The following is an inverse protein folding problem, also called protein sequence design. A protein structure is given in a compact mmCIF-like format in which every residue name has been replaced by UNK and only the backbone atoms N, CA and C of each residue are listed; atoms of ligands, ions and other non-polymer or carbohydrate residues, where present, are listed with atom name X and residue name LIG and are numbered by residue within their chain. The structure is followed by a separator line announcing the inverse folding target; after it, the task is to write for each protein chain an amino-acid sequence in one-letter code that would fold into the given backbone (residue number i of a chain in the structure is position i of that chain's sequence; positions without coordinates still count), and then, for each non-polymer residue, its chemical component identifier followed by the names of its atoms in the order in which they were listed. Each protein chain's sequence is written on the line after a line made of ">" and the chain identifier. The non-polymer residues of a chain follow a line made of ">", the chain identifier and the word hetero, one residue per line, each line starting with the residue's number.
data_IF_312573687802
#
_entry.id   IF_312573687802
#
_cell.length_a   1.000
_cell.length_b   1.000
_cell.length_c   1.000
_cell.angle_alpha   90.00
_cell.angle_beta   90.00
_cell.angle_gamma   90.00
#
_symmetry.space_group_name_H-M   'P 1'
#
loop_
_entity.id
_entity.type
_entity.pdbx_description
1 polymer ?
#
# COMPACT_ATOMS: atom_id res chain seq x y z
N UNK A 1 -14.04 -14.89 -13.26
CA UNK A 1 -14.43 -14.27 -14.27
C UNK A 1 -13.96 -14.86 -15.72
N UNK A 2 -14.73 -15.29 -16.46
CA UNK A 2 -14.61 -15.56 -18.14
C UNK A 2 -13.59 -14.72 -18.74
N UNK A 3 -12.07 -14.60 -19.22
CA UNK A 3 -11.01 -13.36 -19.33
C UNK A 3 -11.93 -12.26 -20.33
N UNK A 4 -13.06 -12.77 -21.22
CA UNK A 4 -13.59 -12.33 -22.13
C UNK A 4 -14.49 -11.13 -21.42
N UNK A 5 -15.21 -11.43 -20.39
CA UNK A 5 -16.23 -10.73 -19.66
C UNK A 5 -16.37 -9.64 -18.58
N UNK A 6 -14.71 -10.06 -18.36
CA UNK A 6 -14.01 -8.81 -17.03
C UNK A 6 -13.71 -7.48 -18.01
N UNK A 7 -14.12 -6.70 -16.32
CA UNK A 7 -13.77 -5.48 -16.73
C UNK A 7 -13.05 -4.82 -15.42
N UNK A 8 -11.83 -3.90 -16.05
CA UNK A 8 -10.91 -3.47 -15.01
C UNK A 8 -11.33 -1.90 -14.91
N UNK A 9 -11.22 -1.68 -13.26
CA UNK A 9 -11.09 -0.08 -13.51
C UNK A 9 -9.97 0.30 -12.46
N UNK A 10 -8.90 1.24 -12.55
CA UNK A 10 -7.81 1.27 -12.34
C UNK A 10 -7.89 3.07 -11.74
N UNK A 11 -7.64 3.73 -10.45
CA UNK A 11 -7.58 5.11 -10.35
C UNK A 11 -6.36 5.26 -9.40
N UNK A 12 -5.48 5.78 -9.60
CA UNK A 12 -4.80 6.48 -8.64
C UNK A 12 -4.46 7.91 -8.58
N UNK A 13 -4.57 8.28 -7.14
CA UNK A 13 -4.75 9.40 -6.69
C UNK A 13 -3.05 9.80 -5.31
N UNK A 14 -3.60 10.97 -4.82
CA UNK A 14 -2.76 11.92 -3.82
C UNK A 14 -3.02 11.51 -2.42
N UNK A 15 -4.17 11.12 -1.75
CA UNK A 15 -4.88 10.97 -0.66
C UNK A 15 -3.88 10.02 0.17
N UNK A 16 -2.94 10.32 1.04
CA UNK A 16 -2.16 9.77 2.34
C UNK A 16 -2.99 8.69 3.44
N UNK A 17 -1.76 7.62 3.59
CA UNK A 17 -1.92 6.61 4.26
C UNK A 17 -2.76 6.84 5.64
N UNK A 18 -2.62 8.26 6.33
CA UNK A 18 -3.00 8.49 7.66
C UNK A 18 -4.40 9.10 7.83
N UNK A 19 -4.98 9.87 6.87
CA UNK A 19 -6.23 10.83 6.58
C UNK A 19 -7.31 9.88 6.61
N UNK A 20 -7.34 8.63 6.68
CA UNK A 20 -8.82 7.92 6.24
C UNK A 20 -9.82 7.74 7.58
N UNK A 21 -10.99 8.12 6.88
CA UNK A 21 -11.92 7.36 7.05
C UNK A 21 -12.47 5.98 5.97
N UNK A 22 -12.32 5.20 6.57
CA UNK A 22 -12.78 4.08 5.51
C UNK A 22 -14.04 3.87 5.75
N UNK A 23 -14.92 4.06 6.25
CA UNK A 23 -16.69 4.12 6.20
C UNK A 23 -16.82 5.12 5.26
N UNK A 24 -16.23 6.15 5.12
CA UNK A 24 -16.92 7.37 3.84
C UNK A 24 -16.41 6.25 2.09
N UNK A 25 -15.13 5.42 2.24
CA UNK A 25 -15.25 4.58 1.03
C UNK A 25 -16.22 3.48 1.06
N UNK A 26 -16.75 2.85 2.10
CA UNK A 26 -17.76 1.76 2.21
C UNK A 26 -19.09 2.65 1.81
N UNK A 27 -19.31 4.08 2.70
CA UNK A 27 -20.60 4.74 2.17
C UNK A 27 -20.52 5.02 0.76
N UNK A 28 -19.52 5.32 0.27
CA UNK A 28 -19.50 5.61 -1.23
C UNK A 28 -19.85 4.01 -1.59
N UNK A 29 -19.65 3.30 -1.75
CA UNK A 29 -19.75 2.39 -2.51
C UNK A 29 -21.07 1.55 -2.11
N UNK A 30 -21.61 1.57 -1.14
CA UNK A 30 -22.65 1.27 -0.12
C UNK A 30 -24.03 2.27 -1.07
N UNK A 31 -23.65 3.43 -0.91
CA UNK A 31 -24.63 4.49 -1.55
C UNK A 31 -24.97 4.43 -3.35
N UNK A 32 -23.85 3.84 -3.71
CA UNK A 32 -24.20 3.79 -5.07
C UNK A 32 -24.91 2.45 -5.31
N UNK A 33 -24.51 1.18 -4.82
CA UNK A 33 -25.15 0.16 -4.60
C UNK A 33 -25.50 -1.12 -3.75
N UNK A 34 -25.98 -1.56 -3.14
CA UNK A 34 -26.20 -2.75 -2.15
C UNK A 34 -25.29 -3.76 -2.45
N UNK A 35 -25.04 -4.08 -3.75
CA UNK A 35 -23.85 -5.09 -4.19
C UNK A 35 -22.49 -4.58 -4.08
N UNK A 36 -22.22 -3.60 -3.61
CA UNK A 36 -21.12 -3.39 -3.79
C UNK A 36 -20.37 -2.77 -2.60
N UNK A 37 -21.11 -3.56 -1.60
CA UNK A 37 -21.05 -3.50 -0.21
C UNK A 37 -19.78 -4.80 -0.08
N UNK A 38 -18.64 -4.66 0.57
CA UNK A 38 -17.93 -5.74 0.66
C UNK A 38 -18.21 -6.50 1.48
N UNK A 39 -18.42 -8.02 0.94
CA UNK A 39 -18.77 -9.16 2.14
C UNK A 39 -17.63 -9.46 2.95
N UNK A 40 -16.20 -9.50 2.32
CA UNK A 40 -15.23 -9.99 2.86
C UNK A 40 -13.95 -8.95 2.49
N UNK A 41 -13.14 -9.42 3.68
CA UNK A 41 -11.34 -8.64 3.26
C UNK A 41 -10.41 -9.00 3.49
N UNK A 42 -8.64 -9.22 2.66
CA UNK A 42 -8.06 -9.84 2.90
C UNK A 42 -6.88 -9.59 2.16
N UNK A 43 -5.88 -10.14 2.73
CA UNK A 43 -4.76 -9.80 2.06
C UNK A 43 -4.25 -10.23 1.13
N UNK A 44 -4.33 -9.89 -0.47
CA UNK A 44 -3.72 -10.90 -1.80
C UNK A 44 -4.74 -12.04 -1.73
N UNK A 45 -5.37 -12.53 -1.48
CA UNK A 45 -6.04 -13.87 -1.36
C UNK A 45 -5.69 -14.27 -0.09
N UNK A 46 -5.21 -14.39 0.68
CA UNK A 46 -5.04 -15.00 2.13
C UNK A 46 -5.51 -14.12 3.28
N UNK A 47 -6.17 -14.73 4.33
CA UNK A 47 -6.74 -14.23 5.22
C UNK A 47 -8.14 -13.44 5.31
N UNK A 48 -9.02 -14.30 4.38
CA UNK A 48 -10.36 -13.42 4.11
C UNK A 48 -11.21 -12.83 5.74
N UNK A 49 -11.64 -12.45 6.21
CA UNK A 49 -12.39 -11.78 7.27
C UNK A 49 -13.92 -11.21 7.74
N UNK A 50 -14.33 -10.84 8.18
CA UNK A 50 -15.78 -9.81 8.03
C UNK A 50 -15.48 -8.57 7.84
N UNK A 51 -15.81 -8.08 7.20
CA UNK A 51 -16.01 -6.20 6.99
C UNK A 51 -16.62 -5.61 8.57
N UNK A 52 -15.47 -5.26 9.21
CA UNK A 52 -15.25 -3.92 9.99
C UNK A 52 -14.57 -3.36 9.97
N UNK A 53 -14.07 -2.00 10.93
CA UNK A 53 -13.38 -0.50 10.28
C UNK A 53 -11.79 -1.77 11.38
N UNK A 54 -11.87 -2.62 12.51
CA UNK A 54 -10.69 -3.34 12.96
C UNK A 54 -10.34 -4.10 11.86
N UNK A 55 -10.69 -5.37 11.60
CA UNK A 55 -10.19 -6.02 10.28
C UNK A 55 -9.77 -5.13 9.01
N UNK A 56 -10.17 -4.21 8.94
CA UNK A 56 -10.02 -3.42 7.66
C UNK A 56 -8.31 -2.77 7.89
N UNK A 57 -8.04 -1.91 8.89
CA UNK A 57 -7.05 -1.63 9.94
C UNK A 57 -5.90 -2.69 10.30
N UNK A 58 -6.27 -4.11 10.69
CA UNK A 58 -5.37 -4.58 10.48
C UNK A 58 -5.04 -5.56 9.07
N UNK A 59 -6.13 -6.15 8.33
CA UNK A 59 -5.41 -6.75 7.09
C UNK A 59 -4.95 -6.17 5.85
N UNK A 60 -5.09 -4.54 5.96
CA UNK A 60 -4.46 -3.87 4.51
C UNK A 60 -3.46 -2.96 5.35
N UNK A 61 -3.58 -2.34 6.94
CA UNK A 61 -2.59 -1.61 6.83
C UNK A 61 -1.56 -2.22 8.15
N UNK A 62 -1.96 -3.36 8.83
CA UNK A 62 -0.48 -3.82 9.13
C UNK A 62 0.04 -5.33 9.36
N UNK A 63 -0.37 -5.41 8.00
CA UNK A 63 0.07 -7.00 7.35
C UNK A 63 1.83 -7.12 7.11
N UNK A 64 2.37 -7.11 8.07
CA UNK A 64 4.21 -6.91 8.14
C UNK A 64 4.75 -7.79 6.80
N UNK A 65 4.12 -8.89 5.83
CA UNK A 65 4.45 -9.38 4.98
C UNK A 65 4.49 -9.28 3.26
N UNK A 66 4.59 -8.19 3.39
CA UNK A 66 3.90 -7.77 1.77
C UNK A 66 4.88 -6.80 1.03
N UNK A 67 5.49 -6.21 1.96
CA UNK A 67 7.10 -5.26 1.34
C UNK A 67 7.90 -6.37 0.63
N UNK A 68 8.05 -7.84 0.79
CA UNK A 68 9.27 -8.66 -0.14
C UNK A 68 8.28 -9.31 -1.05
N UNK A 69 7.24 -9.19 -1.40
CA UNK A 69 6.09 -9.97 -2.19
C UNK A 69 5.79 -8.82 -3.67
N UNK A 70 5.73 -7.48 -3.47
CA UNK A 70 5.45 -6.53 -4.19
C UNK A 70 6.37 -5.31 -4.21
N UNK A 71 7.62 -5.58 -4.37
CA UNK A 71 9.03 -4.73 -4.61
C UNK A 71 8.39 -2.90 -3.98
N UNK A 72 7.82 -2.72 -2.93
CA UNK A 72 8.03 -1.41 -2.42
C UNK A 72 6.37 -1.11 -2.50
N UNK A 73 5.55 -1.76 -2.19
CA UNK A 73 4.23 -1.27 -1.89
C UNK A 73 4.28 -1.14 -0.10
N UNK A 74 3.67 -0.45 0.40
CA UNK A 74 3.97 -0.23 1.54
C UNK A 74 2.77 -1.34 2.46
N UNK A 75 1.50 -1.29 1.99
CA UNK A 75 0.31 -2.12 2.27
C UNK A 75 -0.75 -2.31 0.97
N UNK A 76 -1.67 -3.08 1.34
CA UNK A 76 -2.85 -3.18 0.42
C UNK A 76 -3.86 -4.47 0.41
N UNK A 77 -5.03 -4.71 -0.04
CA UNK A 77 -5.87 -6.05 0.32
C UNK A 77 -6.59 -6.21 -0.65
N UNK A 78 -7.32 -7.34 -0.68
CA UNK A 78 -8.69 -8.06 -1.32
C UNK A 78 -9.80 -6.98 -0.78
N UNK A 79 -10.58 -7.17 -1.76
CA UNK A 79 -12.10 -6.69 -1.38
C UNK A 79 -12.51 -7.92 -1.96
N UNK A 80 -13.63 -9.15 -1.28
CA UNK A 80 -14.47 -9.79 -2.27
C UNK A 80 -16.19 -8.86 -1.54
N UNK A 81 -16.67 -8.67 -2.73
CA UNK A 81 -18.15 -7.93 -2.97
C UNK A 81 -19.03 -9.16 -3.12
N UNK A 82 -20.28 -8.79 -2.42
CA UNK A 82 -21.59 -9.76 -2.54
C UNK A 82 -21.77 -9.96 -3.82
N UNK A 83 -21.81 -11.87 -3.99
CA UNK A 83 -21.87 -11.99 -5.83
C UNK A 83 -22.37 -13.61 -5.43
N UNK A 84 -23.47 -14.21 -6.32
CA UNK A 84 -23.57 -15.65 -6.39
C UNK A 84 -22.67 -16.28 -6.98
N UNK A 85 -21.53 -15.86 -7.08
CA UNK A 85 -20.49 -17.10 -7.70
C UNK A 85 -19.02 -16.36 -7.11
N UNK A 86 -17.99 -17.09 -6.43
CA UNK A 86 -16.61 -16.43 -5.82
C UNK A 86 -16.01 -15.66 -6.94
N UNK A 87 -16.26 -15.03 -7.89
CA UNK A 87 -15.18 -14.40 -9.13
C UNK A 87 -15.85 -13.41 -9.97
N UNK A 88 -17.25 -12.70 -9.64
CA UNK A 88 -18.03 -11.77 -10.64
C UNK A 88 -17.69 -10.37 -10.15
N UNK A 89 -17.41 -9.86 -9.29
CA UNK A 89 -16.60 -8.69 -8.75
C UNK A 89 -15.77 -8.74 -7.40
N UNK A 90 -14.66 -8.60 -7.60
CA UNK A 90 -13.29 -8.29 -6.68
C UNK A 90 -12.91 -7.15 -6.49
N UNK A 91 -11.57 -6.71 -5.95
CA UNK A 91 -11.05 -5.08 -6.06
C UNK A 91 -9.89 -5.52 -4.87
N UNK A 92 -8.98 -4.71 -5.15
CA UNK A 92 -7.55 -4.32 -4.55
C UNK A 92 -7.12 -2.96 -4.46
N UNK A 93 -6.75 -3.12 -3.11
CA UNK A 93 -6.55 -1.45 -2.93
C UNK A 93 -4.90 -1.19 -2.70
N UNK A 94 -4.21 -0.98 -2.98
CA UNK A 94 -2.85 -0.36 -3.09
C UNK A 94 -2.51 0.77 -2.43
N UNK A 95 -1.25 1.01 -1.72
CA UNK A 95 -0.96 2.05 -0.69
C UNK A 95 0.68 2.16 -0.94
N UNK A 96 0.91 3.32 -1.12
CA UNK A 96 2.15 3.83 -1.39
C UNK A 96 2.59 4.66 0.00
N UNK A 97 3.87 4.32 0.58
CA UNK A 97 5.13 4.82 1.33
C UNK A 97 5.50 6.29 0.58
N UNK A 98 5.45 6.19 -0.68
CA UNK A 98 5.79 7.27 -1.85
C UNK A 98 4.85 7.99 -2.54
N UNK A 99 3.43 7.70 -1.81
CA UNK A 99 2.18 8.57 -1.79
C UNK A 99 1.19 8.59 -2.92
N UNK A 100 1.46 7.14 -3.73
CA UNK A 100 0.65 7.08 -4.95
C UNK A 100 -0.43 5.76 -4.44
N UNK A 101 -1.45 6.20 -4.27
CA UNK A 101 -2.85 5.21 -3.65
C UNK A 101 -3.01 4.89 -4.82
N UNK A 102 -3.51 3.78 -5.22
CA UNK A 102 -4.29 3.33 -6.58
C UNK A 102 -5.26 1.94 -5.91
N UNK A 103 -6.82 2.31 -6.93
CA UNK A 103 -8.00 1.37 -6.21
C UNK A 103 -8.14 0.68 -7.49
N UNK A 104 -8.04 -0.81 -7.60
CA UNK A 104 -8.42 -1.21 -8.32
C UNK A 104 -9.92 -1.83 -8.18
N UNK A 105 -10.94 -1.83 -9.38
CA UNK A 105 -11.79 -2.94 -9.39
C UNK A 105 -12.06 -3.84 -10.70
N UNK A 106 -11.82 -5.34 -10.68
CA UNK A 106 -11.91 -5.94 -11.56
C UNK A 106 -13.61 -6.56 -11.41
N UNK A 107 -14.45 -6.20 -12.22
CA UNK A 107 -15.92 -6.57 -12.40
C UNK A 107 -16.68 -7.36 -13.42
N UNK A 108 -17.39 -8.06 -13.30
CA UNK A 108 -18.11 -8.56 -14.66
C UNK A 108 -18.83 -7.66 -15.28
N UNK A 109 -18.83 -7.34 -16.48
CA UNK A 109 -19.96 -6.44 -17.46
C UNK A 109 -21.36 -7.36 -17.03
N UNK A 110 -21.51 -8.25 -17.10
CA UNK A 110 -22.79 -8.94 -16.98
C UNK A 110 -23.21 -8.45 -15.24
N UNK A 111 -22.36 -8.63 -14.53
CA UNK A 111 -22.79 -7.97 -13.00
C UNK A 111 -23.26 -6.51 -12.96
N UNK A 112 -22.66 -5.71 -13.91
CA UNK A 112 -22.74 -4.17 -13.67
C UNK A 112 -24.24 -4.35 -14.56
N UNK A 113 -24.35 -4.82 -15.58
CA UNK A 113 -25.89 -4.99 -16.16
C UNK A 113 -26.87 -5.68 -15.29
N UNK A 114 -26.40 -6.33 -14.63
CA UNK A 114 -27.67 -7.00 -13.74
C UNK A 114 -27.88 -6.38 -12.75
N UNK A 115 -27.02 -5.70 -11.92
CA UNK A 115 -27.07 -5.54 -10.04
C UNK A 115 -26.27 -4.21 -10.05
N UNK A 116 -26.31 -3.30 -10.99
CA UNK A 116 -25.57 -2.00 -10.89
C UNK A 116 -26.25 -1.01 -11.71
N UNK A 117 -26.16 -1.47 -13.29
CA UNK A 117 -26.48 -0.54 -14.06
C UNK A 117 -24.77 0.28 -14.57
N UNK A 118 -24.65 0.69 -15.59
CA UNK A 118 -23.77 1.71 -15.98
C UNK A 118 -23.67 3.12 -15.69
N UNK A 119 -24.91 3.68 -15.62
CA UNK A 119 -24.87 5.22 -15.12
C UNK A 119 -24.34 5.05 -13.45
N UNK A 120 -24.99 4.25 -12.89
CA UNK A 120 -24.68 3.61 -11.34
C UNK A 120 -22.74 3.93 -11.15
N UNK A 121 -22.21 3.08 -12.07
CA UNK A 121 -21.30 2.44 -11.63
C UNK A 121 -20.26 3.97 -12.48
N UNK A 122 -20.27 4.52 -13.31
CA UNK A 122 -19.67 5.85 -13.33
C UNK A 122 -20.02 6.78 -12.78
N UNK A 123 -21.37 6.39 -11.54
CA UNK A 123 -21.09 7.81 -9.90
C UNK A 123 -20.11 7.19 -9.38
N UNK A 124 -19.76 5.47 -9.11
CA UNK A 124 -18.98 4.85 -8.29
C UNK A 124 -17.46 5.45 -9.00
N UNK A 125 -16.89 5.32 -10.29
CA UNK A 125 -15.94 5.72 -10.84
C UNK A 125 -15.43 6.99 -9.92
N UNK A 126 -16.62 8.34 -10.54
CA UNK A 126 -16.41 9.51 -9.86
C UNK A 126 -15.97 9.78 -8.51
N UNK A 127 -17.01 8.58 -7.80
CA UNK A 127 -16.71 9.57 -6.49
C UNK A 127 -15.48 8.91 -5.61
N UNK A 128 -15.09 7.24 -6.14
CA UNK A 128 -13.63 7.06 -5.82
C UNK A 128 -12.47 7.84 -6.34
N UNK A 129 -12.60 8.56 -7.75
CA UNK A 129 -11.50 9.52 -7.72
C UNK A 129 -11.60 10.69 -7.14
N UNK A 130 -12.66 11.44 -7.22
CA UNK A 130 -13.05 12.32 -6.03
C UNK A 130 -12.31 11.84 -4.39
N UNK A 131 -12.50 10.83 -4.14
CA UNK A 131 -12.21 10.06 -2.68
C UNK A 131 -10.73 10.19 -2.83
N UNK A 132 -10.31 9.23 -3.78
CA UNK A 132 -8.71 9.31 -3.96
C UNK A 132 -8.01 10.43 -4.03
N UNK A 133 -8.53 11.76 -4.28
CA UNK A 133 -7.87 13.22 -4.83
C UNK A 133 -7.14 12.88 -6.15
N UNK A 134 -8.01 11.54 -7.42
CA UNK A 134 -7.36 10.82 -8.22
C UNK A 134 -6.72 11.80 -9.28
N UNK A 135 -5.47 11.58 -9.39
CA UNK A 135 -4.92 12.46 -10.42
C UNK A 135 -4.71 11.79 -12.13
N UNK A 136 -5.19 10.49 -12.13
CA UNK A 136 -5.50 9.65 -13.31
C UNK A 136 -5.98 8.62 -12.99
N UNK A 137 -6.53 8.09 -14.22
CA UNK A 137 -7.26 6.69 -14.15
C UNK A 137 -8.21 6.31 -15.24
N UNK A 138 -8.43 4.90 -15.62
CA UNK A 138 -8.86 4.51 -16.77
C UNK A 138 -10.21 3.27 -16.44
N UNK A 139 -10.48 2.79 -17.26
CA UNK A 139 -11.60 1.53 -17.21
C UNK A 139 -10.97 0.84 -18.73
N UNK A 140 -10.94 -0.40 -18.65
CA UNK A 140 -10.65 -1.07 -20.16
C UNK A 140 -11.27 -2.65 -20.15
N UNK A 141 -11.66 -2.70 -21.72
CA UNK A 141 -12.04 -4.21 -21.75
C UNK A 141 -11.14 -5.11 -22.13
N UNK A 142 -10.68 -6.53 -21.87
CA UNK A 142 -9.65 -7.25 -22.04
C UNK A 142 -8.98 -6.90 -22.74
N UNK A 143 -9.74 -6.84 -24.48
CA UNK A 143 -9.11 -6.93 -25.59
C UNK A 143 -8.23 -5.41 -26.02
N UNK A 144 -8.63 -4.41 -25.00
CA UNK A 144 -8.16 -3.16 -24.86
C UNK A 144 -6.70 -3.58 -24.00
N UNK A 145 -5.79 -4.98 -23.56
CA UNK A 145 -5.16 -4.99 -22.42
C UNK A 145 -3.57 -4.76 -23.05
N UNK A 146 -3.54 -4.05 -24.27
CA UNK A 146 -1.93 -2.79 -24.25
C UNK A 146 -2.16 -1.71 -23.67
N UNK A 147 -3.10 -1.16 -23.23
CA UNK A 147 -3.00 0.27 -22.35
C UNK A 147 -2.70 -0.14 -20.92
N UNK A 148 -2.62 -1.48 -20.36
CA UNK A 148 -2.85 -1.29 -18.71
C UNK A 148 -0.81 -1.30 -18.33
N UNK A 149 -0.44 -1.16 -19.21
CA UNK A 149 0.82 -1.25 -18.70
C UNK A 149 1.86 -0.39 -18.62
N UNK A 150 1.12 1.16 -18.30
CA UNK A 150 1.97 2.52 -18.99
C UNK A 150 1.20 3.55 -17.87
N UNK A 151 1.66 3.56 -16.52
CA UNK A 151 0.82 4.52 -15.34
C UNK A 151 0.99 6.11 -15.63
N UNK A 152 2.41 6.46 -16.66
CA UNK A 152 1.74 8.17 -17.11
C UNK A 152 2.28 8.90 -15.67
N UNK A 153 3.00 8.19 -15.10
CA UNK A 153 3.76 9.20 -13.58
C UNK A 153 4.98 9.98 -13.46
N UNK A 154 5.93 9.24 -14.71
CA UNK A 154 6.78 10.26 -14.97
C UNK A 154 6.87 10.51 -16.81
N UNK A 155 8.39 10.66 -17.01
CA UNK A 155 8.83 11.22 -18.41
C UNK A 155 9.61 9.92 -18.82
N UNK A 156 9.62 8.61 -18.03
CA UNK A 156 10.60 7.49 -18.05
C UNK A 156 9.19 6.43 -18.65
N UNK A 157 7.58 6.68 -17.99
CA UNK A 157 6.90 6.03 -18.13
C UNK A 157 5.07 7.18 -18.54
N UNK A 158 5.26 7.13 -19.66
CA UNK A 158 3.96 7.93 -20.79
C UNK A 158 2.36 7.67 -20.22
N UNK A 159 1.80 8.19 -20.84
CA UNK A 159 0.35 7.76 -20.56
C UNK A 159 0.37 6.26 -21.48
N UNK A 160 -0.20 5.43 -21.13
CA UNK A 160 -0.46 4.37 -22.35
C UNK A 160 -1.42 4.39 -23.11
N UNK A 161 -2.33 5.06 -23.44
CA UNK A 161 -3.91 5.25 -24.13
C UNK A 161 -4.73 6.05 -23.56
N UNK A 162 -5.79 6.33 -25.10
CA UNK A 162 -7.05 6.65 -24.17
C UNK A 162 -8.13 4.86 -24.31
N UNK A 163 -9.01 4.76 -23.32
CA UNK A 163 -9.61 3.79 -23.44
C UNK A 163 -11.51 4.24 -23.53
N UNK A 164 -11.81 3.18 -23.58
CA UNK A 164 -13.48 3.82 -23.11
C UNK A 164 -13.92 4.72 -22.24
N UNK A 165 -12.73 4.68 -20.99
CA UNK A 165 -12.95 5.56 -20.20
C UNK A 165 -11.62 5.67 -19.62
N UNK A 166 -11.46 7.22 -19.94
CA UNK A 166 -10.41 7.65 -19.03
C UNK A 166 -10.45 8.48 -18.39
N UNK A 167 -9.83 9.01 -17.04
CA UNK A 167 -9.86 10.06 -16.07
C UNK A 167 -8.97 10.96 -15.96
N UNK A 168 -8.68 12.30 -15.78
CA UNK A 168 -8.02 13.16 -15.59
C UNK A 168 -8.19 13.97 -14.36
N UNK A 169 -6.84 13.86 -13.49
CA UNK A 169 -7.12 15.11 -12.44
C UNK A 169 -5.96 16.07 -12.49
N UNK A 170 -6.09 16.91 -11.55
CA UNK A 170 -5.20 18.26 -11.48
C UNK A 170 -3.61 18.62 -12.22
N UNK A 171 -2.96 17.35 -11.89
CA UNK A 171 -1.76 17.54 -12.88
C UNK A 171 -1.56 17.24 -14.60
N UNK A 172 -2.59 16.57 -14.69
CA UNK A 172 -2.63 16.03 -16.29
C UNK A 172 -3.84 17.24 -16.76
N UNK A 173 -4.63 18.28 -15.80
CA UNK A 173 -5.29 19.12 -16.45
C UNK A 173 -4.50 20.48 -16.70
N UNK A 174 -3.68 20.33 -16.05
CA UNK A 174 -2.30 21.67 -15.67
C UNK A 174 -1.44 21.11 -17.24
N UNK A 175 -1.00 20.03 -17.32
CA UNK A 175 -0.23 19.27 -19.07
C UNK A 175 -0.79 19.73 -20.00
N UNK A 176 -2.19 19.00 -20.31
CA UNK A 176 -2.63 19.45 -21.12
C UNK A 176 -3.57 20.58 -21.58
N UNK A 177 -4.20 21.05 -20.59
CA UNK A 177 -4.78 22.41 -20.34
C UNK A 177 -6.54 22.12 -20.43
N UNK A 178 -7.01 23.05 -19.88
CA UNK A 178 -8.54 22.64 -19.03
C UNK A 178 -9.41 22.55 -20.50
N UNK A 179 -9.04 24.25 -21.89
CA UNK A 179 -9.69 24.07 -22.65
C UNK A 179 -9.29 22.92 -24.20
N UNK A 180 -8.39 22.37 -23.66
CA UNK A 180 -7.51 21.14 -24.94
C UNK A 180 -8.47 19.86 -24.46
N UNK A 181 -8.55 19.95 -22.91
CA UNK A 181 -9.95 18.50 -22.55
C UNK A 181 -11.26 18.97 -22.93
N UNK A 182 -11.57 19.79 -22.95
CA UNK A 182 -13.05 20.16 -23.08
C UNK A 182 -13.50 19.73 -25.06
N UNK A 183 -12.17 20.12 -25.44
CA UNK A 183 -12.55 19.78 -26.75
C UNK A 183 -11.96 18.81 -27.59
N UNK A 184 -11.70 17.66 -27.02
CA UNK A 184 -11.24 16.46 -27.00
C UNK A 184 -12.56 16.22 -28.12
N UNK A 185 -11.74 15.16 -29.35
CA UNK A 185 -12.87 14.40 -30.21
C UNK A 185 -13.66 13.44 -29.09
N UNK A 186 -14.30 13.66 -28.47
CA UNK A 186 -15.10 12.16 -27.60
C UNK A 186 -15.81 12.79 -26.77
N UNK A 187 -17.03 12.38 -25.22
CA UNK A 187 -17.63 12.80 -24.47
C UNK A 187 -16.73 13.26 -23.64
N UNK A 188 -16.49 14.09 -22.95
CA UNK A 188 -15.92 15.06 -21.78
C UNK A 188 -17.12 15.56 -20.46
N UNK A 189 -16.51 15.46 -19.36
CA UNK A 189 -17.39 15.76 -18.25
C UNK A 189 -16.22 16.25 -17.30
N UNK A 190 -16.76 17.12 -17.29
CA UNK A 190 -15.57 18.21 -16.14
C UNK A 190 -16.43 17.41 -14.45
N UNK A 191 -16.20 16.65 -13.59
CA UNK A 191 -17.29 16.31 -12.62
C UNK A 191 -17.20 16.58 -11.47
N UNK A 192 -16.24 17.19 -11.32
CA UNK A 192 -15.57 18.40 -10.12
C UNK A 192 -14.31 18.85 -10.25
N UNK A 193 -13.92 19.84 -9.52
CA UNK A 193 -13.47 21.23 -10.09
C UNK A 193 -11.59 20.22 -10.20
N UNK A 194 -11.55 20.47 -11.88
CA UNK A 194 -9.97 19.91 -12.34
C UNK A 194 -9.95 18.05 -12.16
N UNK A 195 -11.20 17.89 -11.89
CA UNK A 195 -11.50 16.44 -12.52
C UNK A 195 -12.05 15.92 -13.92
N UNK A 196 -11.41 15.67 -14.71
CA UNK A 196 -12.40 15.15 -15.97
C UNK A 196 -12.43 13.53 -16.06
N UNK A 197 -13.71 13.65 -16.63
CA UNK A 197 -14.09 11.78 -17.35
C UNK A 197 -14.14 12.12 -19.19
N UNK A 198 -13.28 11.77 -19.46
CA UNK A 198 -13.11 11.32 -20.89
C UNK A 198 -14.03 10.13 -21.43
N UNK A 199 -14.76 9.81 -22.19
CA UNK A 199 -15.70 8.35 -22.71
C UNK A 199 -15.63 8.54 -24.40
N UNK A 200 -14.83 7.43 -24.69
CA UNK A 200 -15.08 6.87 -26.15
C UNK A 200 -16.38 5.83 -26.71
N UNK A 201 -16.51 5.79 -25.67
CA UNK A 201 -18.09 4.87 -25.50
C UNK A 201 -18.76 5.45 -24.59
N UNK A 202 -19.88 5.15 -24.22
CA UNK A 202 -21.16 4.95 -23.28
C UNK A 202 -20.80 3.85 -22.30
N UNK A 203 -20.48 2.74 -22.78
CA UNK A 203 -20.53 1.66 -22.24
C UNK A 203 -19.59 1.18 -22.45
N UNK A 204 -19.15 0.26 -21.41
CA UNK A 204 -17.15 -0.97 -21.89
C UNK A 204 -17.71 -1.67 -23.25
N UNK A 205 -17.01 -1.56 -24.05
CA UNK A 205 -16.95 -2.19 -25.66
C UNK A 205 -16.01 -2.97 -25.27
N UNK A 206 -15.95 -3.86 -26.43
CA UNK A 206 -14.98 -4.41 -27.28
C UNK A 206 -14.28 -3.85 -28.22
N UNK A 207 -12.33 -4.21 -28.51
CA UNK A 207 -12.05 -3.64 -29.19
C UNK A 207 -12.77 -3.37 -30.74
N UNK A 208 -12.97 -2.31 -31.39
CA UNK A 208 -13.56 -1.96 -32.89
C UNK A 208 -12.71 -0.83 -33.26
N UNK A 209 -12.74 -1.18 -34.77
CA UNK A 209 -11.88 -0.54 -35.69
C UNK A 209 -12.68 0.76 -35.46
N UNK A 210 -13.46 1.62 -35.62
CA UNK A 210 -14.15 2.82 -34.94
C UNK A 210 -13.70 3.31 -33.63
N UNK A 211 -13.64 2.33 -33.01
CA UNK A 211 -13.58 2.84 -31.33
C UNK A 211 -11.98 3.38 -31.23
N UNK A 212 -10.82 2.69 -31.91
CA UNK A 212 -9.35 2.91 -32.02
C UNK A 212 -9.25 4.08 -33.01
N UNK A 213 -10.51 4.42 -34.04
CA UNK A 213 -9.85 5.32 -34.63
C UNK A 213 -10.39 6.98 -33.78
N UNK A 214 -11.33 6.50 -33.29
CA UNK A 214 -11.93 7.05 -32.13
C UNK A 214 -10.71 7.77 -31.08
N UNK A 215 -10.16 6.86 -30.28
CA UNK A 215 -9.21 6.88 -29.25
C UNK A 215 -7.79 7.24 -30.32
N UNK A 216 -7.74 7.51 -31.46
CA UNK A 216 -6.35 7.92 -32.06
C UNK A 216 -6.77 8.95 -32.06
N UNK A 217 -7.97 9.69 -32.36
CA UNK A 217 -8.12 11.04 -33.04
C UNK A 217 -8.37 11.59 -31.81
N UNK A 218 -8.21 11.37 -29.95
CA UNK A 218 -8.52 11.94 -28.62
C UNK A 218 -6.62 11.93 -28.49
N UNK A 219 -6.02 10.94 -28.91
CA UNK A 219 -4.34 10.62 -28.52
C UNK A 219 -4.14 11.92 -29.51
N UNK A 220 -4.42 12.24 -30.69
CA UNK A 220 -3.92 13.54 -32.14
C UNK A 220 -4.23 14.90 -30.75
N UNK A 221 -5.62 15.10 -30.89
CA UNK A 221 -5.75 16.03 -30.20
C UNK A 221 -4.94 16.06 -29.28
N UNK A 222 -4.74 15.33 -27.59
CA UNK A 222 -4.29 16.18 -26.88
C UNK A 222 -3.16 15.89 -26.70
N UNK A 223 -1.90 15.73 -27.80
CA UNK A 223 -0.67 15.58 -27.96
C UNK A 223 -0.16 13.65 -28.04
N UNK A 224 0.47 13.28 -29.42
CA UNK A 224 1.03 12.01 -28.96
C UNK A 224 2.15 11.95 -28.47
N UNK A 225 2.86 13.00 -28.12
CA UNK A 225 4.20 12.76 -27.48
C UNK A 225 3.65 12.84 -25.72
N UNK A 226 2.22 12.67 -25.37
CA UNK A 226 1.99 12.47 -23.94
C UNK A 226 1.53 10.74 -23.87
N UNK A 227 1.76 9.82 -25.19
CA UNK A 227 0.88 8.80 -25.10
C UNK A 227 1.95 7.66 -25.61
N UNK A 228 2.00 6.38 -25.27
CA UNK A 228 2.89 5.11 -25.58
C UNK A 228 2.90 5.16 -27.32
N UNK A 229 3.72 5.38 -28.01
CA UNK A 229 3.98 5.14 -29.69
C UNK A 229 3.88 2.98 -30.13
N UNK A 230 2.62 2.57 -30.73
CA UNK A 230 2.28 1.55 -31.63
C UNK A 230 3.58 1.10 -32.05
N UNK A 231 3.93 1.95 -33.28
CA UNK A 231 4.72 1.24 -34.07
C UNK A 231 6.06 0.97 -34.00
N UNK A 232 6.69 0.74 -32.67
CA UNK A 232 7.62 0.37 -32.23
C UNK A 232 7.50 -1.12 -31.58
N UNK A 233 6.63 -1.70 -31.99
CA UNK A 233 6.45 -3.03 -31.73
C UNK A 233 7.45 -4.44 -31.30
N UNK A 234 8.64 -3.79 -31.68
CA UNK A 234 9.12 -5.25 -32.11
C UNK A 234 10.71 -5.40 -30.67
N UNK A 235 10.49 -4.67 -29.47
CA UNK A 235 11.16 -5.16 -28.49
C UNK A 235 9.90 -5.26 -26.76
N UNK A 236 9.64 -6.18 -26.56
CA UNK A 236 9.25 -6.01 -25.04
C UNK A 236 10.52 -6.03 -24.70
N UNK A 237 11.00 -5.31 -23.36
CA UNK A 237 11.36 -4.96 -22.74
C UNK A 237 10.99 -5.83 -21.33
N UNK A 238 11.60 -7.50 -21.56
CA UNK A 238 11.89 -7.83 -20.63
C UNK A 238 12.50 -7.97 -19.39
N UNK A 239 12.95 -6.63 -19.68
CA UNK A 239 13.88 -6.31 -18.54
C UNK A 239 13.88 -4.22 -18.15
N UNK A 240 13.66 -3.81 -16.93
CA UNK A 240 14.19 -2.98 -16.59
C UNK A 240 13.27 -1.78 -16.78
N UNK A 241 11.90 -1.02 -16.05
CA UNK A 241 11.52 0.08 -16.16
C UNK A 241 12.38 1.42 -15.66
N UNK A 242 13.49 1.36 -14.92
CA UNK A 242 14.13 2.08 -14.65
C UNK A 242 15.57 2.80 -15.43
N UNK A 243 15.78 2.57 -16.40
CA UNK A 243 16.03 3.53 -17.27
C UNK A 243 15.50 4.81 -17.65
N UNK A 244 16.35 6.02 -17.87
CA UNK A 244 16.19 7.14 -18.03
C UNK A 244 15.30 7.03 -19.83
N UNK A 245 13.91 7.49 -19.89
CA UNK A 245 13.35 7.53 -20.97
C UNK A 245 14.18 8.53 -21.84
N UNK A 246 14.47 7.74 -23.06
CA UNK A 246 15.61 8.20 -24.26
C UNK A 246 14.46 8.80 -25.53
N UNK A 247 13.39 8.68 -25.14
CA UNK A 247 12.29 9.33 -25.98
C UNK A 247 11.80 10.85 -25.91
N UNK A 248 11.30 11.43 -24.43
CA UNK A 248 11.22 12.58 -24.70
C UNK A 248 9.60 12.83 -24.68
N UNK A 249 8.58 12.02 -24.12
CA UNK A 249 7.69 12.00 -23.85
C UNK A 249 7.44 13.03 -22.53
N UNK A 250 5.97 13.87 -23.23
CA UNK A 250 5.46 14.85 -22.04
C UNK A 250 4.53 14.43 -20.70
N UNK A 251 5.24 14.58 -19.38
CA UNK A 251 4.48 13.88 -18.95
C UNK A 251 4.21 14.94 -17.62
N UNK A 252 3.06 15.20 -16.41
CA UNK A 252 2.90 16.14 -15.62
C UNK A 252 4.56 16.14 -14.64
N UNK A 253 4.51 17.54 -14.01
CA UNK A 253 5.30 17.90 -12.71
C UNK A 253 4.97 17.19 -11.47
N UNK A 254 4.73 16.19 -11.55
CA UNK A 254 4.54 15.13 -10.08
C UNK A 254 5.20 16.33 -9.01
N UNK A 255 6.04 16.40 -8.50
CA UNK A 255 7.06 16.66 -7.54
C UNK A 255 6.31 17.91 -7.03
N UNK A 256 5.38 19.05 -7.21
CA UNK A 256 4.91 19.75 -7.08
C UNK A 256 3.36 19.58 -6.06
N UNK A 257 3.37 18.31 -6.40
CA UNK A 257 1.93 17.24 -6.06
C UNK A 257 2.32 16.53 -4.96
N UNK A 258 3.83 15.87 -4.81
CA UNK A 258 3.90 14.95 -3.84
C UNK A 258 5.55 15.61 -3.12
N UNK A 259 5.82 16.88 -2.08
CA UNK A 259 6.65 17.80 -1.15
C UNK A 259 8.02 17.69 -1.81
N UNK A 260 7.69 17.63 -3.07
CA UNK A 260 9.48 18.16 -3.79
C UNK A 260 10.24 16.46 -4.05
N UNK A 261 9.15 15.22 -4.09
CA UNK A 261 9.68 13.77 -4.54
C UNK A 261 9.29 13.92 -5.83
N UNK A 262 9.85 13.26 -6.80
CA UNK A 262 9.38 12.65 -7.99
C UNK A 262 8.78 11.19 -7.79
N UNK A 263 7.14 10.62 -8.24
CA UNK A 263 7.18 9.39 -8.81
C UNK A 263 8.08 8.78 -8.82
N UNK A 264 8.97 7.30 -7.97
CA UNK A 264 9.93 6.92 -8.61
C UNK A 264 9.26 5.67 -9.29
N UNK A 265 9.92 4.68 -10.18
CA UNK A 265 9.40 3.88 -10.91
C UNK A 265 9.48 2.61 -9.90
N UNK A 266 9.41 2.89 -8.91
CA UNK A 266 9.46 1.55 -7.16
C UNK A 266 8.30 0.78 -7.49
N UNK A 267 7.36 1.01 -8.22
CA UNK A 267 6.49 0.10 -8.45
C UNK A 267 6.63 -1.63 -9.07
N UNK A 268 7.87 -0.93 -9.85
CA UNK A 268 8.82 -2.27 -10.65
C UNK A 268 10.24 -2.33 -10.71
N UNK A 269 10.67 -1.43 -9.99
CA UNK A 269 12.31 -1.57 -9.31
C UNK A 269 12.86 -2.71 -8.99
N UNK A 270 13.15 -3.52 -9.92
CA UNK A 270 14.69 -4.73 -9.59
C UNK A 270 15.61 -4.00 -9.59
N UNK A 271 16.73 -3.94 -8.33
CA UNK A 271 17.62 -2.98 -8.44
C UNK A 271 18.82 -4.24 -8.63
N UNK A 272 19.04 -4.17 -10.13
CA UNK A 272 20.48 -4.49 -11.05
C UNK A 272 21.72 -3.16 -10.12
N UNK A 273 22.25 -3.13 -9.12
CA UNK A 273 23.40 -2.35 -9.10
C UNK A 273 23.26 -1.44 -8.04
N UNK A 274 22.62 -1.48 -6.94
CA UNK A 274 23.51 -0.41 -5.50
C UNK A 274 22.86 0.93 -6.03
N UNK A 275 22.04 1.51 -5.81
CA UNK A 275 22.21 2.54 -3.89
C UNK A 275 20.67 2.46 -3.53
N UNK A 276 20.59 1.87 -2.49
CA UNK A 276 19.45 1.61 -1.04
C UNK A 276 19.32 2.88 -0.86
N UNK A 277 18.99 4.05 -0.62
CA UNK A 277 18.52 4.58 0.73
C UNK A 277 18.23 3.37 1.65
N UNK A 278 18.66 2.15 2.12
CA UNK A 278 18.36 1.24 3.20
C UNK A 278 18.54 2.23 4.39
N UNK A 279 16.51 2.12 4.61
CA UNK A 279 16.53 2.13 6.18
C UNK A 279 16.93 1.16 7.18
N UNK A 280 18.39 1.92 7.91
CA UNK A 280 18.73 0.97 8.57
C UNK A 280 17.98 0.74 9.66
N UNK A 281 18.68 -0.56 10.19
CA UNK A 281 17.85 -2.03 11.25
C UNK A 281 17.64 -0.75 12.06
N UNK A 282 18.59 -0.44 12.67
CA UNK A 282 18.65 0.82 13.56
C UNK A 282 17.00 1.54 13.68
N UNK A 283 16.93 2.41 12.23
CA UNK A 283 16.13 3.25 12.07
C UNK A 283 14.68 2.32 12.59
N UNK A 284 14.66 1.13 11.75
CA UNK A 284 13.26 0.54 11.67
C UNK A 284 13.27 -0.14 13.24
N UNK A 285 14.09 -0.58 13.94
CA UNK A 285 13.86 -0.10 14.98
C UNK A 285 13.34 0.42 16.07
N UNK A 286 14.33 1.46 16.05
CA UNK A 286 13.62 2.52 16.41
C UNK A 286 11.84 3.23 16.15
N UNK A 287 11.46 3.10 15.21
CA UNK A 287 10.24 2.91 14.90
C UNK A 287 9.43 2.19 15.29
N UNK A 288 9.60 0.66 15.59
CA UNK A 288 8.74 -0.35 16.24
C UNK A 288 9.00 0.02 17.55
N UNK A 289 9.85 0.18 18.49
CA UNK A 289 10.16 0.51 19.52
C UNK A 289 9.15 1.62 19.97
N UNK A 290 8.89 2.77 18.69
CA UNK A 290 7.87 3.87 19.02
C UNK A 290 6.23 3.66 19.06
N UNK A 291 6.36 2.06 18.56
CA UNK A 291 5.09 1.92 18.23
C UNK A 291 4.72 1.37 19.46
N UNK A 292 5.52 0.00 20.65
CA UNK A 292 5.59 -0.30 21.83
C UNK A 292 5.17 0.91 22.68
N UNK A 293 5.58 2.07 22.65
CA UNK A 293 5.44 2.84 23.49
C UNK A 293 3.39 3.27 22.97
N UNK A 294 3.26 3.33 21.96
CA UNK A 294 1.76 4.17 21.32
C UNK A 294 0.76 2.88 22.19
N UNK A 295 1.32 1.60 21.85
CA UNK A 295 0.33 0.66 22.22
C UNK A 295 0.70 0.27 23.94
N UNK A 296 1.49 0.43 24.85
CA UNK A 296 1.46 0.75 25.87
C UNK A 296 0.73 1.67 26.58
N UNK A 297 0.81 2.56 25.97
CA UNK A 297 -0.40 4.10 26.58
C UNK A 297 -1.51 3.61 26.08
N UNK A 298 -1.90 3.45 24.62
CA UNK A 298 -3.32 3.08 24.68
C UNK A 298 -3.77 1.69 25.17
N UNK A 299 -3.12 1.05 24.98
CA UNK A 299 -3.82 -0.66 25.04
C UNK A 299 -3.61 -0.99 26.78
N UNK A 300 -2.89 -0.70 26.95
CA UNK A 300 -2.28 -0.93 28.92
C UNK A 300 -2.59 0.11 30.03
N UNK A 301 -2.64 1.46 29.29
CA UNK A 301 -2.42 3.13 30.14
C UNK A 301 -1.15 2.75 30.24
N UNK A 302 0.11 2.19 30.52
CA UNK A 302 0.90 1.96 30.76
C UNK A 302 2.08 3.01 29.77
N UNK A 303 2.81 3.50 30.79
CA UNK A 303 3.69 5.14 29.94
C UNK A 303 5.42 4.32 29.79
N UNK A 304 5.67 4.00 28.86
CA UNK A 304 6.91 3.35 28.35
C UNK A 304 7.94 4.39 27.92
N UNK A 305 9.00 4.82 28.34
CA UNK A 305 9.81 5.93 28.10
C UNK A 305 11.06 5.61 27.93
N UNK A 306 11.54 4.23 27.87
CA UNK A 306 12.66 4.02 27.55
C UNK A 306 14.17 4.63 28.94
N UNK A 307 13.41 4.56 30.06
CA UNK A 307 13.97 4.06 31.59
C UNK A 307 14.33 2.66 31.82
N UNK A 308 15.98 2.68 32.19
CA UNK A 308 15.85 1.21 33.04
C UNK A 308 14.43 0.67 33.46
N UNK A 309 13.59 1.88 34.48
CA UNK A 309 12.52 1.21 35.51
C UNK A 309 11.73 0.59 34.34
N UNK A 310 11.28 1.49 33.14
CA UNK A 310 10.12 1.04 32.12
C UNK A 310 10.07 0.07 31.67
N UNK A 311 11.37 -1.22 31.78
CA UNK A 311 11.23 -2.22 31.22
C UNK A 311 10.84 -3.21 32.55
N UNK A 312 10.35 -3.01 33.41
CA UNK A 312 9.41 -3.63 34.54
C UNK A 312 8.28 -3.56 34.20
N UNK A 313 7.98 -2.05 33.58
CA UNK A 313 6.56 -2.32 32.53
C UNK A 313 6.04 -2.90 31.31
N UNK A 314 7.32 -2.77 31.07
CA UNK A 314 7.15 -3.65 29.62
C UNK A 314 6.95 -5.54 30.12
N UNK A 315 7.85 -5.39 31.37
CA UNK A 315 7.47 -6.94 31.61
C UNK A 315 6.19 -7.50 32.07
N UNK A 316 5.68 -6.60 32.89
CA UNK A 316 4.22 -6.39 32.99
C UNK A 316 3.00 -6.23 32.21
N UNK A 317 3.53 -5.94 30.88
CA UNK A 317 2.53 -6.27 29.32
C UNK A 317 2.82 -7.08 28.81
N UNK A 318 4.02 -7.92 29.13
CA UNK A 318 4.53 -9.30 28.71
C UNK A 318 3.66 -10.42 29.60
N UNK A 319 3.66 -10.62 30.44
CA UNK A 319 2.48 -11.08 31.29
C UNK A 319 1.18 -11.10 31.16
N UNK A 320 0.52 -10.29 30.99
CA UNK A 320 -1.21 -9.91 30.49
C UNK A 320 -0.90 -10.28 28.75
N UNK A 321 0.25 -10.53 28.30
CA UNK A 321 -0.08 -11.21 26.96
C UNK A 321 0.72 -12.96 27.03
N UNK A 322 1.23 -13.18 28.05
CA UNK A 322 0.80 -14.78 28.53
C UNK A 322 -0.09 -15.02 29.16
N UNK A 323 -0.34 -14.55 29.74
CA UNK A 323 -1.96 -15.04 30.76
C UNK A 323 -3.30 -14.70 30.25
N UNK A 324 -2.95 -14.02 29.30
CA UNK A 324 -4.56 -13.77 28.45
C UNK A 324 -4.73 -14.54 27.16
N UNK A 325 -3.75 -15.86 27.28
CA UNK A 325 -4.27 -16.88 26.12
C UNK A 325 -4.81 -17.86 27.16
N UNK A 326 -5.97 -18.41 26.42
CA UNK A 326 -6.98 -19.10 27.15
C UNK A 326 -6.54 -20.34 26.58
N UNK A 327 -7.41 -21.50 26.57
CA UNK A 327 -7.32 -22.61 25.58
C UNK A 327 -8.23 -22.65 24.55
N UNK A 328 -8.98 -21.99 24.48
CA UNK A 328 -10.29 -21.60 23.53
C UNK A 328 -9.38 -20.55 22.58
N UNK A 329 -8.68 -19.81 22.51
CA UNK A 329 -7.80 -18.89 21.81
C UNK A 329 -6.33 -18.72 22.59
N UNK A 330 -5.79 -19.32 21.83
CA UNK A 330 -4.03 -19.76 21.91
C UNK A 330 -3.61 -18.76 20.86
N UNK A 331 -2.60 -17.95 20.70
CA UNK A 331 -2.36 -17.32 19.62
C UNK A 331 -1.67 -17.86 19.01
N UNK A 332 -1.48 -17.50 17.43
CA UNK A 332 -1.29 -17.86 16.07
C UNK A 332 0.67 -18.01 16.37
N UNK A 333 1.29 -18.65 15.75
CA UNK A 333 2.78 -18.22 15.92
C UNK A 333 2.99 -16.99 15.02
N UNK A 334 2.13 -16.20 14.17
CA UNK A 334 2.12 -14.74 13.41
C UNK A 334 2.77 -13.89 14.29
N UNK A 335 1.05 -14.22 15.22
CA UNK A 335 1.04 -12.96 16.54
C UNK A 335 1.73 -12.77 17.76
N UNK A 336 2.57 -14.18 18.08
CA UNK A 336 4.01 -14.14 18.67
C UNK A 336 4.90 -13.86 18.71
N UNK A 337 5.12 -13.84 17.29
CA UNK A 337 6.81 -13.18 16.27
C UNK A 337 6.10 -11.75 16.31
N UNK A 338 5.22 -11.15 16.04
CA UNK A 338 4.99 -9.98 15.92
C UNK A 338 4.65 -9.28 16.94
N UNK A 339 4.34 -9.69 17.86
CA UNK A 339 4.26 -9.16 19.52
C UNK A 339 5.80 -9.02 19.47
N UNK A 340 6.99 -9.92 19.47
CA UNK A 340 7.81 -10.30 19.71
C UNK A 340 9.19 -9.13 18.95
N UNK A 341 8.61 -9.14 17.92
CA UNK A 341 9.33 -7.84 17.08
C UNK A 341 9.09 -6.49 18.03
N UNK A 342 7.83 -6.32 18.34
CA UNK A 342 7.45 -4.80 18.69
C UNK A 342 7.86 -4.76 19.91
N UNK A 343 7.55 -5.66 20.73
CA UNK A 343 8.08 -5.27 22.53
C UNK A 343 9.74 -5.81 22.27
N UNK A 344 9.93 -6.58 21.22
CA UNK A 344 11.88 -6.75 21.30
C UNK A 344 12.44 -5.30 20.77
N UNK A 345 11.64 -4.72 19.97
CA UNK A 345 12.27 -3.29 19.74
C UNK A 345 12.73 -2.50 21.07
N UNK A 346 11.36 -2.35 21.46
CA UNK A 346 11.81 -1.48 22.60
C UNK A 346 12.61 -2.04 23.73
N UNK A 347 12.67 -3.19 24.29
CA UNK A 347 13.83 -3.65 24.87
C UNK A 347 15.03 -3.31 24.47
N UNK A 348 15.21 -3.67 23.03
CA UNK A 348 16.70 -3.33 22.01
C UNK A 348 16.84 -1.57 22.14
N UNK A 349 15.95 -0.45 21.92
CA UNK A 349 15.72 0.72 22.34
C UNK A 349 16.17 0.99 23.49
N UNK A 350 15.69 0.24 24.43
CA UNK A 350 16.29 0.31 25.81
C UNK A 350 17.52 0.47 26.22
N UNK A 351 18.26 -0.89 25.97
CA UNK A 351 19.63 -0.94 25.78
C UNK A 351 20.10 -0.03 24.92
N UNK A 352 20.14 0.24 24.07
CA UNK A 352 20.93 0.97 23.09
C UNK A 352 20.29 2.53 23.52
N UNK A 353 19.53 2.80 24.06
CA UNK A 353 19.77 4.31 24.46
C UNK A 353 20.78 4.78 26.00
N UNK A 354 20.61 3.64 26.52
CA UNK A 354 21.10 3.31 27.98
C UNK A 354 22.66 3.29 28.15
N UNK A 355 22.90 2.20 27.02
CA UNK A 355 24.53 1.33 26.82
C UNK A 355 24.77 1.42 26.13
N UNK A 356 24.66 2.75 24.77
CA UNK A 356 25.34 2.24 23.49
C UNK A 356 24.83 0.93 22.85
N UNK A 357 25.55 1.11 21.94
CA UNK A 357 25.44 0.02 20.92
C UNK A 357 24.94 -0.26 19.31
N UNK A 358 24.86 -1.16 18.57
CA UNK A 358 24.26 -0.67 17.28
C UNK A 358 23.42 -1.86 16.43
N UNK A 359 22.52 -1.39 16.12
CA UNK A 359 21.64 -2.74 15.41
C UNK A 359 22.23 -3.30 14.04
N UNK A 360 22.64 -4.12 14.28
CA UNK A 360 22.50 -5.14 12.57
C UNK A 360 21.66 -5.87 12.60
N UNK A 361 21.86 -6.69 11.50
CA UNK A 361 21.03 -7.98 10.69
C UNK A 361 22.03 -9.14 11.06
N UNK A 362 21.46 -11.08 11.40
CA UNK A 362 21.98 -11.45 11.43
C UNK A 362 21.27 -12.92 10.99
N UNK A 363 21.41 -13.38 9.95
CA UNK A 363 20.18 -14.62 9.74
C UNK A 363 19.06 -13.48 9.61
N UNK A 364 19.30 -12.64 8.97
CA UNK A 364 17.68 -11.75 8.89
C UNK A 364 17.04 -11.53 10.31
N UNK A 365 17.62 -11.92 11.48
CA UNK A 365 17.27 -11.63 13.00
C UNK A 365 17.61 -9.74 13.22
N UNK A 366 17.05 -9.14 13.72
CA UNK A 366 17.85 -8.05 14.47
C UNK A 366 18.69 -8.53 15.70
N UNK A 367 19.73 -8.01 15.57
CA UNK A 367 21.08 -7.94 16.72
C UNK A 367 20.91 -6.62 17.20
N UNK A 368 21.39 -6.54 18.61
CA UNK A 368 22.21 -5.75 19.51
C UNK A 368 23.41 -5.74 19.63
N UNK A 369 24.31 -5.08 19.13
CA UNK A 369 25.89 -5.39 19.80
C UNK A 369 26.02 -4.01 20.20
N UNK A 370 26.29 -4.07 22.00
CA UNK A 370 27.06 -3.64 22.93
C UNK A 370 27.92 -4.19 23.35
N UNK A 371 29.22 -3.69 23.12
CA UNK A 371 30.41 -3.62 24.05
C UNK A 371 30.95 -5.16 23.68
N UNK A 372 30.66 -5.69 22.53
CA UNK A 372 31.20 -6.98 21.97
C UNK A 372 30.06 -7.92 22.25
N UNK A 373 28.86 -7.65 22.88
CA UNK A 373 27.84 -8.51 23.46
C UNK A 373 27.09 -8.74 22.58
N UNK A 374 26.67 -9.73 21.88
CA UNK A 374 25.30 -10.03 20.81
C UNK A 374 24.11 -9.86 21.54
N UNK A 375 22.76 -9.43 21.61
CA UNK A 375 21.50 -9.45 22.15
C UNK A 375 20.77 -9.39 21.01
N UNK A 376 19.60 -10.65 20.83
CA UNK A 376 18.63 -10.82 20.19
C UNK A 376 17.01 -10.17 20.85
N UNK A 377 16.81 -9.02 21.02
CA UNK A 377 15.61 -8.60 21.57
C UNK A 377 14.50 -9.20 21.39
N UNK A 378 14.24 -9.73 20.09
CA UNK A 378 13.04 -10.11 19.86
C UNK A 378 12.97 -11.64 20.06
N UNK A 379 13.81 -12.15 19.91
CA UNK A 379 13.68 -13.61 19.93
C UNK A 379 14.08 -13.89 21.81
N UNK A 380 14.34 -12.86 22.11
CA UNK A 380 14.16 -12.87 24.24
C UNK A 380 12.93 -12.55 24.52
N UNK A 381 12.07 -12.07 23.57
CA UNK A 381 10.63 -11.42 24.23
C UNK A 381 9.73 -12.79 23.34
N UNK A 382 10.28 -13.28 22.51
CA UNK A 382 9.45 -14.53 21.82
C UNK A 382 9.79 -15.40 22.85
N UNK A 383 10.84 -15.68 23.22
CA UNK A 383 10.69 -16.97 24.77
C UNK A 383 10.07 -16.02 25.62
N UNK A 384 9.90 -15.36 26.04
CA UNK A 384 9.38 -14.47 27.37
C UNK A 384 7.28 -15.01 27.18
N UNK A 385 6.97 -14.83 25.65
CA UNK A 385 5.14 -14.94 25.19
C UNK A 385 4.77 -16.62 25.52
N UNK A 386 5.78 -17.38 24.85
CA UNK A 386 6.01 -18.92 25.04
C UNK A 386 6.22 -19.73 25.93
N UNK A 387 7.69 -19.11 26.69
CA UNK A 387 7.74 -19.94 28.03
C UNK A 387 7.38 -19.28 29.41
N UNK A 388 6.61 -18.25 28.76
CA UNK A 388 6.58 -17.34 30.60
C UNK A 388 7.53 -16.94 31.68
N UNK A 389 7.41 -16.70 32.60
CA UNK A 389 8.17 -16.25 33.23
C UNK A 389 9.46 -16.39 33.91
N UNK A 390 9.40 -18.01 33.47
CA UNK A 390 11.26 -18.55 33.20
C UNK A 390 11.89 -17.52 32.47
N UNK A 391 11.40 -16.61 31.21
CA UNK A 391 12.28 -16.15 30.25
C UNK A 391 12.04 -14.75 30.26
N UNK A 392 11.86 -14.35 32.06
CA UNK A 392 11.51 -12.82 32.46
C UNK A 392 12.36 -11.73 31.82
N UNK A 393 11.83 -10.88 30.84
CA UNK A 393 13.18 -9.88 30.32
C UNK A 393 13.46 -8.72 31.32
N UNK A 394 12.70 -8.31 32.63
CA UNK A 394 13.39 -7.46 33.46
C UNK A 394 14.50 -8.17 34.23
N UNK A 395 14.78 -9.50 34.59
CA UNK A 395 15.47 -9.97 34.97
C UNK A 395 16.86 -10.39 34.40
N UNK A 396 16.41 -10.29 32.74
CA UNK A 396 17.49 -10.97 31.47
C UNK A 396 18.22 -9.35 31.60
N UNK A 397 17.35 -7.75 31.55
CA UNK A 397 18.07 -6.48 31.37
C UNK A 397 18.61 -6.33 32.87
N UNK A 398 18.39 -6.94 33.98
CA UNK A 398 19.52 -6.43 35.15
C UNK A 398 20.46 -7.34 35.16
N UNK A 399 20.33 -8.42 34.83
CA UNK A 399 21.48 -9.11 34.74
C UNK A 399 22.74 -8.77 33.64
N UNK A 400 22.33 -8.21 32.42
CA UNK A 400 22.94 -7.82 31.54
C UNK A 400 23.47 -6.79 31.56
N UNK A 401 22.51 -5.47 32.19
CA UNK A 401 23.27 -4.30 33.24
C UNK A 401 24.44 -4.74 33.67
N UNK A 402 24.58 -5.47 34.68
CA UNK A 402 25.46 -6.01 35.80
C UNK A 402 26.48 -6.61 35.00
N UNK A 403 26.33 -7.19 33.83
CA UNK A 403 27.63 -7.84 32.81
C UNK A 403 28.58 -6.75 32.20
N UNK A 404 27.77 -5.62 31.93
CA UNK A 404 28.13 -4.59 31.05
C UNK A 404 29.16 -3.34 31.71
N UNK A 405 28.39 -3.65 33.37
CA UNK A 405 28.95 -2.90 34.67
C UNK A 405 30.73 -3.41 35.00
N UNK A 406 30.73 -4.90 34.60
CA UNK A 406 31.48 -5.77 35.01
C UNK A 406 32.88 -5.49 33.71
N UNK A 407 32.31 -5.51 32.29
CA UNK A 407 33.01 -5.76 31.70
C UNK A 407 33.62 -4.05 31.25
N UNK A 408 33.11 -2.99 31.57
CA UNK A 408 33.29 -1.71 31.96
C UNK A 408 34.72 -1.13 32.52
N UNK A 409 34.71 -1.92 33.75
CA UNK A 409 35.36 -1.65 34.88
C UNK A 409 35.25 -0.18 36.00
N UNK A 410 33.51 -0.20 35.47
CA UNK A 410 32.60 0.82 36.30
C UNK A 410 31.71 0.31 37.29
N UNK A 411 31.35 1.27 38.32
CA UNK A 411 30.03 0.95 39.05
C UNK A 411 29.09 1.74 38.34
N UNK A 412 28.12 1.35 37.54
CA UNK A 412 26.94 2.23 37.10
C UNK A 412 25.78 1.88 38.30
#
# INVERSE_FOLDING_TARGET
>A
MKYEDGLSLIIWGFRLLNDYDISELLGIMKGVSEWLSPEKIGAYGANYQSVDENSLKEVWFQSKGHYERFRGISGGGSIDFKGKKPRSLYGDITWDHYGFNSIAIYISMKYIQTYIGYPKFLELVKQLFIWLNGYWGYSYHPSQSWVHYHSGINHEVCLGGITWLTLFGLPYVEMFGKKKLMSVPCRVEEFADNKFLLLTSDEPVEETPDLLRLQESVRKHLGEDAFFRHEEEAKRPDTDLNGPSKEGYRAPDFAKYYNGKTPSSAMYDEPEGKRETQISVGESMAEFAKHAVNFAKQGFKIKLDFSDNSIKDLEKILEVFYNGFTPERKPTEDELQNAAVIWGAYLGETLRRNYGGEWAVENEISVLNISGFKIFPSSKVYKRLTNGPEDNVAFYYDTFKAELAKASGKTL
#
